data_IF_216331423987
#
_entry.id   IF_216331423987
#
_cell.length_a   1.000
_cell.length_b   1.000
_cell.length_c   1.000
_cell.angle_alpha   90.00
_cell.angle_beta   90.00
_cell.angle_gamma   90.00
#
_symmetry.space_group_name_H-M   'P 1'
#
loop_
_entity.id
_entity.type
_entity.pdbx_description
1 polymer ?
#
# COMPACT_ATOMS: atom_id res chain seq x y z
N UNK A 1 -49.75 17.60 -60.77
CA UNK A 1 -49.83 17.07 -59.78
C UNK A 1 -48.97 16.61 -60.07
N UNK A 2 -47.67 16.57 -59.12
CA UNK A 2 -46.37 15.87 -58.65
C UNK A 2 -46.64 14.81 -57.50
N UNK A 3 -46.30 13.43 -58.19
CA UNK A 3 -46.16 12.36 -57.47
C UNK A 3 -44.45 12.04 -57.43
N UNK A 4 -43.81 12.73 -56.46
CA UNK A 4 -42.97 12.35 -56.17
C UNK A 4 -41.99 11.00 -56.59
N UNK A 5 -41.01 10.77 -57.39
CA UNK A 5 -40.13 9.76 -57.98
C UNK A 5 -39.36 8.71 -56.30
N UNK A 6 -39.54 9.74 -55.21
CA UNK A 6 -39.05 8.72 -53.69
C UNK A 6 -39.29 7.43 -54.00
N UNK A 7 -40.82 6.97 -54.31
CA UNK A 7 -41.36 6.19 -53.97
C UNK A 7 -41.07 4.47 -54.56
N UNK A 8 -40.00 5.06 -55.71
CA UNK A 8 -39.96 3.48 -56.40
C UNK A 8 -38.78 2.94 -56.35
N UNK A 9 -37.96 3.95 -55.73
CA UNK A 9 -36.47 3.29 -55.58
C UNK A 9 -36.10 2.38 -53.94
N UNK A 10 -37.04 2.82 -52.88
CA UNK A 10 -37.70 1.98 -51.77
C UNK A 10 -37.79 0.51 -51.73
N UNK A 11 -38.96 0.57 -52.91
CA UNK A 11 -39.62 -1.30 -52.47
C UNK A 11 -38.32 -2.03 -52.61
N UNK A 12 -37.11 -1.97 -53.79
CA UNK A 12 -36.31 -3.47 -53.90
C UNK A 12 -35.40 -3.52 -52.60
N UNK A 13 -34.75 -2.45 -52.25
CA UNK A 13 -34.33 -2.24 -51.46
C UNK A 13 -35.06 -3.19 -49.97
N UNK A 14 -35.88 -2.91 -49.33
CA UNK A 14 -36.87 -3.36 -48.33
C UNK A 14 -36.88 -5.28 -48.78
N UNK A 15 -37.24 -5.36 -50.02
CA UNK A 15 -37.72 -7.48 -50.78
C UNK A 15 -36.40 -7.57 -50.44
N UNK A 16 -34.82 -7.06 -50.80
CA UNK A 16 -33.48 -7.48 -50.54
C UNK A 16 -33.17 -7.66 -49.07
N UNK A 17 -33.69 -6.66 -47.71
CA UNK A 17 -33.18 -6.47 -46.83
C UNK A 17 -34.27 -7.33 -45.95
N UNK A 18 -35.52 -8.12 -46.45
CA UNK A 18 -36.28 -9.13 -46.28
C UNK A 18 -35.80 -11.09 -46.47
N UNK A 19 -35.15 -10.44 -47.56
CA UNK A 19 -34.41 -11.88 -48.05
C UNK A 19 -33.07 -12.19 -47.44
N UNK A 20 -32.26 -11.18 -46.72
CA UNK A 20 -31.07 -10.88 -46.15
C UNK A 20 -31.47 -11.30 -44.47
N UNK A 21 -32.52 -11.35 -43.74
CA UNK A 21 -32.87 -12.05 -42.37
C UNK A 21 -33.21 -13.25 -42.81
N UNK A 22 -33.72 -14.13 -44.00
CA UNK A 22 -33.61 -15.51 -43.95
C UNK A 22 -32.64 -15.95 -44.61
N UNK A 23 -31.37 -16.01 -43.93
CA UNK A 23 -30.57 -16.96 -43.88
C UNK A 23 -31.26 -18.22 -43.47
N UNK A 24 -30.88 -19.10 -44.14
CA UNK A 24 -31.80 -20.18 -44.82
C UNK A 24 -31.46 -21.09 -42.93
N UNK A 25 -31.60 -22.37 -42.93
CA UNK A 25 -31.63 -23.12 -41.50
C UNK A 25 -30.19 -23.36 -40.79
N UNK A 26 -29.58 -23.56 -41.66
CA UNK A 26 -27.76 -23.87 -41.77
C UNK A 26 -27.03 -22.51 -41.56
N UNK A 27 -27.75 -21.60 -41.79
CA UNK A 27 -26.11 -20.45 -41.87
C UNK A 27 -26.80 -19.62 -40.28
N UNK A 28 -28.22 -19.76 -39.54
CA UNK A 28 -28.21 -19.71 -38.69
C UNK A 28 -28.08 -20.37 -37.49
N UNK A 29 -28.31 -21.71 -37.84
CA UNK A 29 -27.55 -22.55 -37.10
C UNK A 29 -25.86 -22.90 -37.18
N UNK A 30 -25.13 -22.47 -38.33
CA UNK A 30 -23.54 -21.95 -38.46
C UNK A 30 -23.71 -20.83 -37.48
N UNK A 31 -23.89 -19.90 -37.52
CA UNK A 31 -23.90 -19.13 -36.65
C UNK A 31 -23.54 -19.25 -35.25
N UNK A 32 -24.86 -19.71 -34.84
CA UNK A 32 -25.34 -19.95 -33.84
C UNK A 32 -24.17 -21.08 -32.93
N UNK A 33 -23.81 -21.95 -33.80
CA UNK A 33 -22.78 -22.48 -33.52
C UNK A 33 -21.17 -22.52 -33.34
N UNK A 34 -21.26 -21.08 -34.02
CA UNK A 34 -20.31 -20.57 -33.83
C UNK A 34 -19.89 -19.66 -32.64
N UNK A 35 -21.34 -18.89 -32.30
CA UNK A 35 -21.44 -18.13 -31.49
C UNK A 35 -21.36 -19.28 -29.63
N UNK A 36 -22.10 -20.24 -30.16
CA UNK A 36 -22.12 -21.41 -28.73
C UNK A 36 -20.52 -21.76 -28.76
N UNK A 37 -19.32 -22.13 -30.11
CA UNK A 37 -17.83 -22.26 -29.93
C UNK A 37 -17.01 -21.26 -29.07
N UNK A 38 -17.49 -20.05 -29.64
CA UNK A 38 -16.92 -18.85 -29.00
C UNK A 38 -17.58 -18.57 -27.14
N UNK A 39 -18.52 -19.09 -26.88
CA UNK A 39 -18.87 -19.27 -25.46
C UNK A 39 -18.36 -19.93 -25.11
N UNK A 40 -17.42 -21.40 -25.66
CA UNK A 40 -17.39 -21.94 -24.72
C UNK A 40 -15.71 -21.79 -24.64
N UNK A 41 -14.88 -20.73 -25.54
CA UNK A 41 -13.52 -20.71 -25.01
C UNK A 41 -13.63 -19.75 -24.16
N UNK A 42 -12.93 -19.82 -23.20
CA UNK A 42 -12.80 -18.91 -22.18
C UNK A 42 -11.56 -18.14 -22.58
N UNK A 43 -11.68 -16.98 -23.33
CA UNK A 43 -10.80 -15.89 -23.57
C UNK A 43 -9.97 -15.17 -22.45
N UNK A 44 -10.41 -15.39 -21.23
CA UNK A 44 -9.61 -15.17 -20.34
C UNK A 44 -8.63 -16.35 -19.75
N UNK A 45 -9.01 -17.47 -19.69
CA UNK A 45 -8.52 -18.47 -19.94
C UNK A 45 -7.67 -18.40 -20.67
N UNK A 46 -7.65 -18.29 -22.27
CA UNK A 46 -6.41 -17.77 -23.21
C UNK A 46 -5.71 -16.72 -22.86
N UNK A 47 -6.19 -15.94 -22.54
CA UNK A 47 -5.61 -14.21 -22.29
C UNK A 47 -4.58 -14.39 -21.09
N UNK A 48 -4.61 -15.57 -19.98
CA UNK A 48 -3.94 -15.70 -19.18
C UNK A 48 -2.57 -16.81 -19.37
N UNK A 49 -2.74 -17.38 -20.43
CA UNK A 49 -1.54 -18.47 -20.85
C UNK A 49 -0.70 -17.36 -21.58
N UNK A 50 -0.46 -16.13 -22.20
CA UNK A 50 0.49 -15.34 -22.50
C UNK A 50 0.79 -14.38 -21.75
N UNK A 51 0.33 -14.19 -20.60
CA UNK A 51 0.59 -13.20 -19.72
C UNK A 51 2.01 -13.55 -19.16
N UNK A 52 3.18 -12.89 -19.51
CA UNK A 52 4.36 -12.97 -18.82
C UNK A 52 4.88 -13.36 -17.53
N UNK A 53 5.99 -14.09 -17.31
CA UNK A 53 5.85 -14.56 -15.34
C UNK A 53 6.51 -13.39 -14.87
N UNK A 54 5.56 -12.91 -13.59
CA UNK A 54 5.86 -12.67 -12.80
C UNK A 54 7.22 -12.84 -12.23
N UNK A 55 7.82 -12.60 -12.83
CA UNK A 55 9.65 -12.85 -12.07
C UNK A 55 10.80 -11.70 -12.22
N UNK A 56 10.80 -11.02 -11.25
CA UNK A 56 11.61 -9.50 -11.39
C UNK A 56 12.79 -9.87 -10.81
N UNK A 57 13.78 -8.76 -11.20
CA UNK A 57 14.59 -8.97 -10.84
C UNK A 57 14.85 -8.32 -9.23
N UNK A 58 16.28 -8.85 -7.84
CA UNK A 58 16.40 -8.28 -7.23
C UNK A 58 16.51 -6.76 -6.68
N UNK A 59 17.12 -6.76 -7.40
CA UNK A 59 18.58 -5.37 -8.15
C UNK A 59 17.84 -4.18 -8.44
N UNK A 60 18.69 -3.06 -8.21
CA UNK A 60 18.21 -1.81 -9.00
C UNK A 60 19.13 -1.65 -10.96
N UNK A 61 20.15 -2.41 -10.84
CA UNK A 61 20.89 -2.50 -11.81
C UNK A 61 20.23 -4.00 -12.66
N UNK A 62 19.63 -5.11 -12.00
CA UNK A 62 18.95 -5.68 -12.67
C UNK A 62 17.32 -5.17 -13.22
N UNK A 63 17.08 -4.05 -12.67
CA UNK A 63 16.10 -3.16 -13.31
C UNK A 63 16.55 -2.34 -14.09
N UNK A 64 17.97 -1.97 -14.37
CA UNK A 64 18.43 -1.25 -15.36
C UNK A 64 18.16 -0.30 -14.88
N UNK A 65 18.06 0.35 -13.62
CA UNK A 65 18.05 1.84 -12.62
C UNK A 65 19.40 1.84 -11.65
N UNK A 66 19.40 3.11 -11.85
CA UNK A 66 20.17 3.55 -10.71
C UNK A 66 20.09 5.23 -9.96
N UNK A 67 20.04 4.95 -8.62
CA UNK A 67 19.78 6.75 -8.13
C UNK A 67 20.89 7.40 -8.70
N UNK A 68 21.02 8.43 -9.18
CA UNK A 68 21.86 9.34 -9.71
C UNK A 68 22.77 10.68 -8.75
N UNK A 69 23.64 11.13 -8.99
CA UNK A 69 24.21 11.98 -8.06
C UNK A 69 23.13 13.39 -7.35
N UNK A 70 22.16 13.62 -8.22
CA UNK A 70 20.63 14.20 -7.60
C UNK A 70 20.03 13.36 -6.39
N UNK A 71 20.30 12.29 -6.44
CA UNK A 71 19.03 11.12 -5.92
C UNK A 71 17.94 10.90 -6.64
N UNK A 72 17.86 10.78 -7.90
CA UNK A 72 16.90 10.85 -8.87
C UNK A 72 17.25 9.34 -9.77
N UNK A 73 16.06 8.17 -9.42
CA UNK A 73 16.04 7.13 -10.07
C UNK A 73 16.09 7.13 -11.64
N UNK A 74 16.83 6.97 -12.33
CA UNK A 74 17.33 7.09 -13.86
C UNK A 74 17.67 5.67 -14.42
N UNK A 75 17.57 5.45 -15.81
CA UNK A 75 18.05 4.55 -16.46
C UNK A 75 19.27 4.30 -16.41
N UNK A 76 19.96 3.34 -16.42
CA UNK A 76 21.34 3.20 -16.40
C UNK A 76 22.26 3.70 -17.62
N UNK A 77 22.02 3.08 -18.97
CA UNK A 77 22.26 3.12 -20.29
C UNK A 77 21.54 5.02 -20.71
N UNK A 78 20.46 5.60 -20.66
CA UNK A 78 19.94 6.02 -21.21
C UNK A 78 19.61 7.66 -20.27
N UNK A 79 19.03 7.29 -18.98
CA UNK A 79 19.53 8.45 -18.39
C UNK A 79 18.23 8.90 -18.05
N UNK A 80 16.42 7.98 -18.58
CA UNK A 80 15.88 8.22 -18.31
C UNK A 80 14.62 7.80 -17.61
N UNK A 81 13.73 8.44 -17.28
CA UNK A 81 12.61 8.61 -15.95
C UNK A 81 12.29 7.00 -15.75
N UNK A 82 11.81 6.69 -14.69
CA UNK A 82 11.03 5.28 -14.62
C UNK A 82 9.87 5.21 -15.49
N UNK A 83 9.40 4.44 -16.56
CA UNK A 83 8.33 4.30 -16.98
C UNK A 83 7.30 3.11 -16.14
N UNK A 84 6.47 3.19 -15.78
CA UNK A 84 5.15 2.47 -15.14
C UNK A 84 4.10 1.55 -16.33
N UNK A 85 3.95 2.52 -17.29
CA UNK A 85 3.72 1.73 -18.21
C UNK A 85 4.75 1.25 -19.59
N UNK A 86 5.53 0.26 -18.81
CA UNK A 86 6.69 -0.82 -19.58
C UNK A 86 6.00 -1.19 -20.76
N UNK A 87 4.92 -2.06 -20.42
CA UNK A 87 4.30 -3.28 -21.46
C UNK A 87 3.05 -2.17 -21.58
N UNK A 88 2.30 -2.61 -22.49
CA UNK A 88 1.06 -2.03 -23.71
C UNK A 88 0.08 -2.92 -23.12
N UNK A 89 -1.36 -2.63 -22.51
CA UNK A 89 -2.10 -3.53 -22.06
C UNK A 89 -1.85 -4.71 -21.01
N UNK A 90 -0.38 -4.67 -20.30
CA UNK A 90 -0.63 -5.30 -19.50
C UNK A 90 -0.22 -5.08 -18.13
N UNK A 91 -1.14 -4.02 -16.89
CA UNK A 91 -1.64 -3.20 -16.22
C UNK A 91 -1.12 -3.99 -15.20
N UNK A 92 -1.41 -5.28 -14.46
CA UNK A 92 -1.28 -6.33 -13.67
C UNK A 92 0.30 -6.54 -13.39
N UNK A 93 0.91 -7.00 -15.08
CA UNK A 93 2.45 -7.32 -15.04
C UNK A 93 3.21 -5.82 -14.31
N UNK A 94 2.89 -4.95 -14.83
CA UNK A 94 3.56 -3.14 -15.11
C UNK A 94 2.99 -2.88 -13.34
N UNK A 95 1.99 -3.09 -13.26
CA UNK A 95 1.65 -2.70 -11.09
C UNK A 95 2.71 -4.35 -10.78
N UNK A 96 2.79 -4.77 -11.06
CA UNK A 96 3.70 -5.99 -10.08
C UNK A 96 5.34 -5.90 -10.06
N UNK A 97 5.57 -5.32 -11.12
CA UNK A 97 6.88 -4.76 -11.44
C UNK A 97 7.24 -3.49 -10.77
N UNK A 98 6.12 -2.69 -10.63
CA UNK A 98 6.33 -1.65 -9.40
C UNK A 98 6.23 -2.01 -7.95
N UNK A 99 5.73 -3.09 -7.42
CA UNK A 99 5.40 -3.41 -6.29
C UNK A 99 7.31 -4.06 -6.27
N UNK A 100 7.62 -4.63 -7.02
CA UNK A 100 9.05 -5.33 -6.98
C UNK A 100 9.84 -4.35 -6.90
N UNK A 101 10.32 -3.50 -7.51
CA UNK A 101 11.10 -2.31 -7.37
C UNK A 101 10.68 -1.55 -6.42
N UNK A 102 9.48 -0.83 -5.80
CA UNK A 102 9.15 -0.67 -4.08
C UNK A 102 10.20 -1.32 -3.27
N UNK A 103 9.95 -2.68 -3.26
CA UNK A 103 10.81 -3.67 -2.64
C UNK A 103 12.44 -3.36 -2.50
N UNK A 104 13.32 -3.44 -3.86
CA UNK A 104 14.27 -2.81 -3.63
C UNK A 104 14.67 -1.76 -3.03
N UNK A 105 13.95 -0.46 -3.67
CA UNK A 105 13.81 0.81 -3.38
C UNK A 105 14.10 0.74 -1.36
N UNK A 106 13.38 0.19 -1.01
CA UNK A 106 12.87 0.30 0.52
C UNK A 106 14.64 -0.67 1.19
N UNK A 107 14.68 -1.51 0.76
CA UNK A 107 16.08 -1.92 1.44
C UNK A 107 17.58 -1.20 0.87
N UNK A 108 17.46 -0.59 -0.56
CA UNK A 108 18.19 1.22 -0.68
C UNK A 108 18.04 1.81 0.80
N UNK A 109 16.65 2.12 0.91
CA UNK A 109 16.68 3.15 1.66
C UNK A 109 17.48 2.65 3.14
N UNK A 110 17.18 1.35 3.62
CA UNK A 110 17.63 1.17 4.89
C UNK A 110 19.14 1.41 4.81
N UNK A 111 20.01 0.81 3.87
CA UNK A 111 21.52 0.91 3.83
C UNK A 111 21.93 2.43 3.41
N UNK A 112 21.11 3.47 3.28
CA UNK A 112 20.95 4.88 3.41
C UNK A 112 20.99 5.25 4.65
N UNK A 113 20.30 4.76 5.51
CA UNK A 113 19.76 5.17 6.90
C UNK A 113 21.12 4.35 8.14
N UNK A 114 21.56 3.58 7.60
CA UNK A 114 22.25 3.04 8.32
C UNK A 114 24.32 3.41 7.65
N UNK A 115 24.69 3.72 6.61
CA UNK A 115 25.65 4.30 5.68
C UNK A 115 25.75 5.36 6.12
N UNK A 116 24.44 6.26 5.79
CA UNK A 116 24.77 7.91 5.28
C UNK A 116 24.35 8.68 6.39
N UNK A 117 23.35 8.19 7.60
CA UNK A 117 22.65 8.38 8.41
C UNK A 117 22.96 8.29 9.46
N UNK A 118 23.88 6.64 9.80
CA UNK A 118 24.66 6.14 10.72
C UNK A 118 23.60 5.84 11.93
N UNK A 119 22.54 5.53 11.32
CA UNK A 119 21.43 4.79 12.45
C UNK A 119 21.77 3.39 12.25
N UNK A 120 21.18 2.66 13.80
CA UNK A 120 21.72 1.04 14.05
C UNK A 120 20.00 0.96 13.90
N UNK A 121 19.72 -0.52 13.42
CA UNK A 121 18.69 -0.87 13.45
C UNK A 121 18.67 -1.54 14.98
N UNK A 122 17.35 -1.30 15.58
CA UNK A 122 17.40 -2.32 16.80
C UNK A 122 16.00 -3.08 16.67
N UNK A 123 16.02 -4.53 16.71
CA UNK A 123 15.05 -5.31 16.82
C UNK A 123 13.72 -5.49 18.00
N UNK A 124 12.46 -5.56 17.37
CA UNK A 124 11.53 -5.38 17.90
C UNK A 124 10.87 -6.61 18.18
N UNK A 125 10.16 -7.22 19.45
CA UNK A 125 10.33 -6.83 20.79
C UNK A 125 11.72 -6.82 21.39
N UNK A 126 11.78 -5.98 21.94
CA UNK A 126 13.35 -6.05 22.89
C UNK A 126 14.21 -7.33 23.33
N UNK A 127 12.51 -8.08 23.52
CA UNK A 127 13.45 -9.56 24.56
C UNK A 127 12.83 -10.72 23.40
N UNK A 128 12.96 -10.24 22.02
CA UNK A 128 12.31 -11.53 21.12
C UNK A 128 13.17 -12.42 21.04
N UNK A 129 12.69 -13.85 21.29
CA UNK A 129 13.08 -15.17 21.05
C UNK A 129 13.55 -15.07 19.69
N UNK A 130 14.21 -16.23 19.09
CA UNK A 130 14.64 -17.04 18.08
C UNK A 130 13.76 -16.74 16.86
N UNK A 131 12.52 -17.45 17.54
CA UNK A 131 11.72 -18.37 16.77
C UNK A 131 9.80 -17.51 16.32
N UNK A 132 10.49 -16.29 16.95
CA UNK A 132 8.87 -15.27 17.20
C UNK A 132 8.96 -14.44 15.86
N UNK A 133 7.88 -13.78 15.51
CA UNK A 133 7.98 -12.73 14.43
C UNK A 133 8.37 -11.40 15.46
N UNK A 134 9.83 -10.90 14.01
CA UNK A 134 10.13 -9.95 14.42
C UNK A 134 10.55 -8.32 13.44
N UNK A 135 10.28 -7.39 14.18
CA UNK A 135 10.69 -5.71 12.95
C UNK A 135 11.51 -4.77 13.64
N UNK A 136 11.98 -3.98 13.52
CA UNK A 136 12.81 -2.94 13.95
C UNK A 136 12.34 -1.89 13.79
N UNK A 137 13.41 -0.86 14.41
CA UNK A 137 13.16 0.57 14.08
C UNK A 137 14.63 1.26 13.87
N UNK A 138 14.67 2.14 13.45
CA UNK A 138 16.04 2.88 13.28
C UNK A 138 16.50 3.98 14.36
N UNK A 139 18.16 3.51 14.91
CA UNK A 139 18.01 5.02 16.31
C UNK A 139 19.42 5.46 15.86
N UNK A 140 20.00 6.68 16.43
CA UNK A 140 21.16 7.07 16.59
C UNK A 140 21.86 5.94 17.38
N UNK A 141 22.97 7.01 17.65
CA UNK A 141 23.23 6.03 18.51
C UNK A 141 23.60 7.15 20.25
N UNK A 142 23.09 8.04 19.97
CA UNK A 142 23.02 8.66 20.93
C UNK A 142 21.58 9.01 21.50
N UNK A 143 20.78 8.36 21.10
CA UNK A 143 19.03 9.01 20.53
C UNK A 143 18.57 8.51 22.41
N UNK A 144 18.76 7.61 22.98
CA UNK A 144 18.56 7.77 24.14
C UNK A 144 19.62 8.63 25.37
N UNK A 145 20.34 8.60 25.39
CA UNK A 145 21.50 9.47 26.01
C UNK A 145 21.50 10.81 25.71
N UNK A 146 21.05 11.28 24.77
CA UNK A 146 20.92 13.01 24.53
C UNK A 146 19.95 13.48 25.38
N UNK A 147 20.71 14.47 25.77
CA UNK A 147 19.73 15.30 27.54
C UNK A 147 18.45 16.18 26.63
N UNK A 148 19.21 16.87 25.61
CA UNK A 148 18.67 18.21 25.45
C UNK A 148 17.11 17.66 24.07
N UNK A 149 17.55 17.15 22.90
CA UNK A 149 16.58 17.07 21.94
C UNK A 149 16.53 15.87 21.16
N UNK A 150 15.17 15.08 21.28
CA UNK A 150 15.09 13.70 20.81
C UNK A 150 13.65 14.16 19.30
N UNK A 151 14.30 13.38 18.22
CA UNK A 151 13.84 13.54 16.78
C UNK A 151 13.38 12.23 16.67
N UNK A 152 11.74 12.17 16.39
CA UNK A 152 10.94 10.63 16.08
C UNK A 152 10.03 10.78 14.83
N UNK A 153 10.45 9.99 13.69
CA UNK A 153 9.84 9.98 12.33
C UNK A 153 8.68 8.94 12.34
N UNK A 154 7.49 8.54 11.96
CA UNK A 154 6.51 8.01 12.20
C UNK A 154 5.72 8.16 10.84
N UNK A 155 5.97 7.24 9.53
CA UNK A 155 5.76 7.46 8.52
C UNK A 155 3.89 6.79 8.08
N UNK A 156 3.63 7.48 7.28
CA UNK A 156 1.61 6.78 6.66
C UNK A 156 1.62 5.48 6.51
N UNK A 157 0.27 5.11 6.51
CA UNK A 157 0.42 3.72 6.13
C UNK A 157 -0.12 2.91 4.85
N UNK A 158 0.24 1.52 4.60
CA UNK A 158 0.48 1.00 3.14
C UNK A 158 1.69 0.20 3.23
N UNK A 159 2.51 0.50 1.86
CA UNK A 159 3.64 -0.37 1.57
C UNK A 159 4.45 0.51 1.89
N UNK A 160 5.10 1.65 2.60
CA UNK A 160 6.02 2.30 3.06
C UNK A 160 6.87 1.68 4.34
N UNK A 161 7.48 2.21 4.56
CA UNK A 161 8.42 1.40 5.55
C UNK A 161 9.73 2.56 6.22
N UNK A 162 10.24 2.27 7.28
CA UNK A 162 10.92 2.78 7.84
C UNK A 162 12.14 4.14 7.11
N UNK A 163 12.05 5.22 6.85
CA UNK A 163 13.05 5.98 6.24
C UNK A 163 12.00 6.64 5.01
N UNK A 164 11.30 6.08 4.88
CA UNK A 164 10.12 6.82 3.34
C UNK A 164 9.19 7.47 3.96
N UNK A 165 8.69 8.62 3.15
CA UNK A 165 7.53 9.08 3.52
C UNK A 165 6.38 8.85 2.06
N UNK A 166 6.95 8.57 1.04
CA UNK A 166 6.40 7.92 -0.93
C UNK A 166 7.30 7.04 -1.29
N UNK A 167 7.03 5.50 -1.79
CA UNK A 167 7.24 5.18 -2.64
C UNK A 167 7.10 5.63 -3.97
N UNK A 168 6.27 6.58 -4.12
CA UNK A 168 6.05 7.10 -5.72
C UNK A 168 6.70 8.53 -6.03
N UNK A 169 6.91 9.28 -5.12
CA UNK A 169 8.21 10.43 -4.45
C UNK A 169 9.83 10.05 -4.88
N UNK A 170 9.81 8.99 -4.21
CA UNK A 170 11.35 8.24 -4.69
C UNK A 170 11.20 7.90 -5.86
N UNK A 171 10.40 7.06 -6.48
CA UNK A 171 10.85 7.00 -8.22
C UNK A 171 10.31 7.70 -9.06
N UNK A 172 9.37 9.01 -8.53
CA UNK A 172 9.13 9.83 -9.84
C UNK A 172 10.08 11.15 -9.90
N UNK A 173 10.32 11.67 -8.46
CA UNK A 173 11.01 12.58 -8.04
C UNK A 173 12.44 12.54 -7.65
N UNK A 174 12.59 11.99 -6.58
CA UNK A 174 14.17 12.30 -5.92
C UNK A 174 14.23 11.49 -4.34
N UNK A 175 15.18 11.12 -3.74
CA UNK A 175 15.02 10.23 -2.64
C UNK A 175 14.92 11.36 -1.31
N UNK A 176 15.20 12.80 -1.77
CA UNK A 176 15.17 14.20 -0.53
C UNK A 176 13.52 14.44 -0.90
N UNK A 177 12.56 14.21 -1.59
CA UNK A 177 11.22 14.56 -1.64
C UNK A 177 10.74 12.89 -0.74
N UNK A 178 11.19 12.13 -1.40
CA UNK A 178 10.30 10.68 -1.17
C UNK A 178 10.82 10.04 -0.10
N UNK A 179 11.55 10.60 1.05
CA UNK A 179 12.37 10.03 1.92
C UNK A 179 12.10 10.61 3.47
N UNK A 180 12.59 10.30 4.87
CA UNK A 180 12.92 10.82 5.87
C UNK A 180 14.30 11.32 5.60
N UNK A 181 15.48 11.24 5.31
CA UNK A 181 16.49 11.21 5.18
C UNK A 181 17.04 12.78 5.33
N UNK A 182 16.38 13.63 4.54
CA UNK A 182 16.26 15.17 4.77
C UNK A 182 16.87 15.55 6.24
N UNK A 183 15.19 14.98 6.74
CA UNK A 183 15.00 15.55 8.03
C UNK A 183 15.82 14.66 9.19
N UNK A 184 16.18 13.60 8.78
CA UNK A 184 17.47 13.10 9.97
C UNK A 184 18.19 13.69 9.57
N UNK A 185 19.34 13.63 8.81
CA UNK A 185 20.08 14.90 8.24
C UNK A 185 20.21 16.17 8.99
N UNK A 186 19.49 16.75 9.21
CA UNK A 186 18.99 18.26 9.36
C UNK A 186 19.01 17.78 10.90
N UNK A 187 18.19 16.77 11.43
CA UNK A 187 17.94 16.35 13.24
C UNK A 187 19.29 16.17 13.76
N UNK A 188 20.31 15.43 13.31
CA UNK A 188 21.54 15.07 13.63
C UNK A 188 22.73 16.38 13.22
N UNK A 189 22.61 17.33 12.32
CA UNK A 189 23.28 18.96 12.43
C UNK A 189 22.90 19.54 13.31
N UNK A 190 21.56 19.33 13.24
CA UNK A 190 21.38 20.41 14.51
C UNK A 190 21.58 19.40 16.21
N UNK A 191 21.98 18.69 15.99
CA UNK A 191 21.97 17.58 17.88
C UNK A 191 21.23 17.43 18.11
N UNK A 192 20.28 16.70 17.60
CA UNK A 192 19.11 15.83 17.92
C UNK A 192 19.52 14.34 17.68
N UNK A 193 19.11 13.65 19.21
CA UNK A 193 18.90 12.17 19.10
C UNK A 193 17.77 11.76 17.77
N UNK A 194 17.63 10.89 16.74
CA UNK A 194 17.08 9.90 16.21
C UNK A 194 16.35 9.05 16.53
N UNK A 195 14.98 8.43 15.88
CA UNK A 195 14.62 7.39 16.12
C UNK A 195 13.31 7.49 14.71
N UNK A 196 13.12 6.59 14.27
CA UNK A 196 12.55 5.81 13.27
C UNK A 196 12.02 4.85 13.36
N UNK A 197 10.49 4.77 13.40
CA UNK A 197 9.60 4.09 13.68
C UNK A 197 9.28 3.26 12.33
N UNK A 198 8.99 1.55 12.43
CA UNK A 198 8.78 1.02 10.88
C UNK A 198 6.58 0.55 11.38
N UNK A 199 5.90 1.46 11.40
CA UNK A 199 4.59 0.97 12.02
C UNK A 199 3.55 -0.25 11.32
N UNK A 200 4.69 0.11 9.51
CA UNK A 200 3.57 -0.67 8.80
C UNK A 200 4.30 -2.15 8.75
N UNK A 201 5.75 -2.53 9.11
CA UNK A 201 6.21 -4.37 9.25
C UNK A 201 5.73 -4.87 10.81
N UNK A 202 4.55 -4.80 10.64
CA UNK A 202 3.65 -5.55 12.28
C UNK A 202 3.70 -7.24 11.83
N UNK A 203 3.70 -7.64 10.88
CA UNK A 203 3.04 -8.97 10.82
C UNK A 203 4.55 -9.85 9.61
N UNK A 204 4.90 -11.18 9.71
CA UNK A 204 5.24 -12.10 8.85
C UNK A 204 4.39 -12.52 8.23
N UNK A 205 4.29 -13.02 6.93
CA UNK A 205 3.44 -14.22 5.90
C UNK A 205 3.96 -15.21 6.16
N UNK A 206 3.64 -16.04 6.93
CA UNK A 206 3.69 -17.78 6.62
C UNK A 206 3.03 -18.68 5.69
N UNK A 207 3.50 -19.57 4.89
CA UNK A 207 2.61 -20.88 4.34
C UNK A 207 1.37 -21.30 5.41
N UNK A 208 0.30 -21.71 4.95
CA UNK A 208 -0.60 -22.58 6.07
C UNK A 208 -0.37 -23.40 6.18
N UNK A 209 -0.30 -24.07 6.80
CA UNK A 209 -0.47 -25.52 6.75
C UNK A 209 -2.15 -26.42 5.99
N UNK A 210 -1.85 -27.15 4.50
CA UNK A 210 -3.17 -27.60 4.67
C UNK A 210 -3.87 -28.18 5.60
N UNK A 211 -4.75 -28.17 5.83
CA UNK A 211 -5.78 -28.09 6.72
C UNK A 211 -7.00 -29.16 5.71
N UNK A 212 -6.95 -30.28 5.89
CA UNK A 212 -7.84 -31.01 5.09
C UNK A 212 -9.24 -31.56 6.03
N UNK A 213 -9.78 -30.11 5.75
CA UNK A 213 -11.60 -30.17 6.97
C UNK A 213 -12.82 -30.43 5.98
N UNK A 214 -12.90 -31.41 6.17
CA UNK A 214 -13.93 -32.13 5.52
C UNK A 214 -15.06 -30.85 5.96
N UNK A 215 -16.37 -29.98 5.07
CA UNK A 215 -17.50 -29.91 5.53
C UNK A 215 -18.20 -30.65 6.64
N UNK A 216 -18.36 -30.19 7.61
CA UNK A 216 -19.88 -30.27 8.30
C UNK A 216 -20.61 -29.06 8.06
N UNK A 217 -22.11 -29.57 7.52
CA UNK A 217 -22.73 -28.49 7.51
C UNK A 217 -23.88 -28.44 8.99
N UNK A 218 -24.64 -27.38 8.80
CA UNK A 218 -25.57 -27.10 9.92
C UNK A 218 -25.70 -26.01 11.03
N UNK A 219 -26.16 -24.98 11.47
CA UNK A 219 -27.73 -25.14 11.33
C UNK A 219 -27.76 -23.28 11.25
N UNK A 220 -28.80 -22.97 10.54
CA UNK A 220 -29.95 -21.99 11.10
C UNK A 220 -30.29 -21.35 11.86
N UNK A 221 -30.96 -19.97 12.10
CA UNK A 221 -31.65 -19.66 12.51
C UNK A 221 -31.73 -18.74 12.97
N UNK A 222 -32.09 -17.06 12.05
CA UNK A 222 -32.39 -15.76 12.43
C UNK A 222 -33.14 -15.32 11.43
N UNK A 223 -33.99 -14.63 11.11
CA UNK A 223 -35.39 -14.13 10.83
C UNK A 223 -35.61 -13.25 9.80
N UNK A 224 -36.55 -13.36 8.53
CA UNK A 224 -36.10 -13.25 7.48
C UNK A 224 -35.98 -11.90 6.85
N UNK A 225 -36.15 -10.66 7.52
CA UNK A 225 -36.71 -9.43 6.75
C UNK A 225 -35.00 -8.57 7.00
N UNK A 226 -33.76 -9.22 7.60
CA UNK A 226 -32.60 -8.74 8.05
C UNK A 226 -31.96 -9.38 6.63
N UNK A 227 -32.02 -10.05 6.21
CA UNK A 227 -32.06 -11.02 5.22
C UNK A 227 -31.41 -10.63 3.75
N UNK A 228 -32.75 -9.87 3.06
CA UNK A 228 -33.55 -9.01 2.10
C UNK A 228 -31.84 -8.30 1.73
N UNK A 229 -31.56 -7.61 2.34
CA UNK A 229 -30.97 -6.11 2.16
C UNK A 229 -29.66 -6.37 2.72
N UNK A 230 -29.08 -7.31 3.73
CA UNK A 230 -27.70 -8.04 4.07
C UNK A 230 -27.22 -8.89 2.75
N UNK A 231 -28.66 -9.94 1.91
CA UNK A 231 -28.39 -10.80 0.63
C UNK A 231 -28.05 -10.06 -0.82
N UNK A 232 -28.30 -8.44 -1.15
CA UNK A 232 -27.94 -7.88 -1.98
C UNK A 232 -26.65 -7.58 -1.65
N UNK A 233 -26.18 -6.60 -0.84
CA UNK A 233 -24.78 -6.26 -0.67
C UNK A 233 -23.53 -7.75 -0.41
N UNK A 234 -24.44 -8.57 0.08
CA UNK A 234 -23.50 -10.17 0.08
C UNK A 234 -23.15 -10.20 -1.29
N UNK A 235 -24.09 -10.26 -2.18
CA UNK A 235 -24.22 -10.93 -3.49
C UNK A 235 -23.38 -10.11 -4.28
N UNK A 236 -23.85 -8.51 -4.17
CA UNK A 236 -23.07 -7.61 -4.95
C UNK A 236 -21.21 -7.93 -4.02
N UNK A 237 -21.02 -7.70 -2.96
CA UNK A 237 -19.67 -7.89 -3.13
C UNK A 237 -18.85 -9.46 -2.81
N UNK A 238 -19.95 -10.49 -2.72
CA UNK A 238 -19.72 -11.64 -3.66
C UNK A 238 -19.23 -11.61 -5.39
N UNK A 239 -19.93 -10.88 -5.93
CA UNK A 239 -19.92 -10.79 -6.88
C UNK A 239 -18.51 -9.64 -7.59
N UNK A 240 -18.04 -9.19 -7.03
CA UNK A 240 -16.94 -8.32 -6.96
C UNK A 240 -15.72 -9.23 -6.24
N UNK A 241 -15.93 -9.89 -5.27
CA UNK A 241 -14.68 -11.03 -5.04
C UNK A 241 -14.61 -11.91 -6.36
N UNK A 242 -15.76 -12.49 -6.44
CA UNK A 242 -15.44 -13.60 -7.35
C UNK A 242 -15.53 -13.11 -9.13
N UNK A 243 -15.37 -11.59 -9.17
CA UNK A 243 -14.61 -10.62 -10.51
C UNK A 243 -13.61 -10.75 -10.42
N UNK A 244 -12.73 -10.39 -9.25
CA UNK A 244 -11.45 -10.20 -8.87
C UNK A 244 -10.81 -11.67 -8.62
N UNK A 245 -11.48 -12.72 -8.03
CA UNK A 245 -11.14 -14.05 -7.94
C UNK A 245 -10.77 -14.87 -9.35
N UNK A 246 -11.52 -14.03 -10.77
CA UNK A 246 -11.14 -14.55 -11.88
C UNK A 246 -9.90 -14.12 -12.30
N UNK A 247 -9.56 -13.02 -11.78
CA UNK A 247 -8.25 -12.40 -12.44
C UNK A 247 -6.99 -12.81 -11.61
N UNK A 248 -7.10 -13.73 -10.38
CA UNK A 248 -6.00 -14.79 -9.48
C UNK A 248 -5.09 -15.25 -10.59
N UNK A 249 -4.60 -15.59 -10.93
CA UNK A 249 -3.54 -16.68 -12.16
C UNK A 249 -3.83 -18.20 -10.85
N UNK A 250 -3.78 -19.69 -11.34
CA UNK A 250 -3.95 -20.05 -10.49
C UNK A 250 -2.37 -21.14 -10.18
N UNK A 251 -1.44 -20.49 -10.13
CA UNK A 251 0.21 -20.65 -10.13
C UNK A 251 0.07 -20.71 -8.83
N UNK A 252 -0.28 -21.23 -7.85
CA UNK A 252 -0.30 -21.85 -6.49
C UNK A 252 0.31 -20.59 -5.53
N UNK A 253 -0.63 -19.40 -5.45
CA UNK A 253 -0.79 -18.69 -4.27
C UNK A 253 -0.92 -19.38 -3.48
N UNK A 254 0.10 -20.56 -2.27
CA UNK A 254 -0.06 -21.12 -1.47
C UNK A 254 -0.70 -19.96 -0.11
N UNK A 255 -1.68 -20.23 0.02
CA UNK A 255 -2.89 -19.75 1.26
C UNK A 255 -1.31 -19.33 2.41
N UNK A 256 -1.17 -18.23 1.88
CA UNK A 256 -0.41 -17.52 2.78
C UNK A 256 -1.20 -17.01 4.65
N UNK A 257 -1.00 -17.10 5.63
CA UNK A 257 -0.91 -16.20 6.89
C UNK A 257 -0.47 -15.12 7.41
N UNK A 258 -1.12 -14.53 7.45
CA UNK A 258 0.06 -13.09 8.65
C UNK A 258 -0.30 -13.51 10.08
N UNK A 259 1.24 -14.01 10.84
CA UNK A 259 1.98 -13.52 11.80
C UNK A 259 2.31 -12.19 12.68
N UNK A 260 1.20 -12.11 13.56
CA UNK A 260 1.62 -10.50 13.85
C UNK A 260 2.58 -10.29 15.13
N UNK A 261 3.33 -9.32 15.30
CA UNK A 261 4.40 -9.27 15.89
C UNK A 261 3.86 -8.72 17.58
N UNK A 262 4.48 -9.58 18.23
CA UNK A 262 3.94 -9.59 19.53
C UNK A 262 3.93 -7.91 19.79
N UNK A 263 2.76 -7.45 20.60
CA UNK A 263 3.03 -5.95 21.10
C UNK A 263 3.32 -5.14 19.91
N UNK A 264 3.15 -5.11 18.31
CA UNK A 264 3.65 -4.42 17.34
C UNK A 264 2.64 -5.07 16.56
N UNK A 265 1.56 -5.25 16.36
CA UNK A 265 0.49 -5.98 15.41
C UNK A 265 0.07 -5.08 15.04
N UNK A 266 -0.01 -3.64 15.21
CA UNK A 266 -0.51 -2.23 14.50
C UNK A 266 0.44 -1.49 14.60
N UNK A 267 0.02 -0.33 13.82
CA UNK A 267 0.66 1.01 13.87
C UNK A 267 0.79 1.60 14.73
N UNK A 268 -0.52 1.40 15.45
CA UNK A 268 -0.65 2.47 16.65
C UNK A 268 -0.28 1.55 18.07
N UNK A 269 -0.15 -0.06 18.10
CA UNK A 269 0.79 -0.76 19.01
C UNK A 269 2.52 -0.58 19.21
N UNK A 270 2.38 -0.49 17.80
CA UNK A 270 4.16 -0.34 17.47
C UNK A 270 5.05 1.55 18.15
N UNK A 271 3.49 2.33 17.98
CA UNK A 271 3.99 3.48 18.28
C UNK A 271 3.79 3.32 20.10
N UNK A 272 2.80 3.01 20.43
CA UNK A 272 3.47 2.88 22.01
C UNK A 272 3.69 2.16 22.81
N UNK A 273 4.38 0.91 21.33
CA UNK A 273 5.83 -0.39 22.09
C UNK A 273 7.14 1.01 22.42
N UNK A 274 7.28 1.45 21.03
CA UNK A 274 8.87 1.69 21.18
C UNK A 274 8.38 3.13 22.19
N UNK A 275 7.25 3.97 22.39
CA UNK A 275 7.04 4.98 23.62
C UNK A 275 7.38 4.27 25.15
N UNK A 276 7.25 3.01 25.69
CA UNK A 276 7.19 2.64 26.30
C UNK A 276 8.67 2.22 26.46
N UNK A 277 9.22 1.39 25.62
CA UNK A 277 10.60 0.84 25.72
C UNK A 277 11.86 1.41 25.28
N UNK A 278 11.79 2.50 24.54
CA UNK A 278 12.74 3.44 24.38
C UNK A 278 12.41 5.11 24.90
N UNK A 279 11.60 5.94 23.72
CA UNK A 279 11.13 7.45 23.87
C UNK A 279 10.38 7.56 25.75
N UNK A 280 10.04 7.04 26.25
CA UNK A 280 9.85 7.41 27.74
C UNK A 280 11.02 7.20 28.57
N UNK A 281 12.48 6.47 28.09
CA UNK A 281 13.23 5.98 28.81
C UNK A 281 14.25 6.82 28.67
N UNK A 282 14.58 7.66 27.57
CA UNK A 282 15.46 8.57 26.84
C UNK A 282 15.77 9.84 27.53
N UNK A 283 16.92 10.09 28.02
CA UNK A 283 17.89 11.61 28.89
C UNK A 283 16.83 12.59 28.12
N UNK A 284 16.38 12.70 27.23
CA UNK A 284 15.95 13.62 25.98
C UNK A 284 14.99 14.63 26.81
N UNK A 285 14.83 16.00 27.61
CA UNK A 285 14.09 17.00 27.74
C UNK A 285 12.91 17.70 26.78
N UNK A 286 13.30 17.43 25.29
CA UNK A 286 12.64 17.78 24.34
C UNK A 286 12.13 16.73 23.33
N UNK A 287 10.76 15.96 23.25
CA UNK A 287 10.77 14.54 22.38
C UNK A 287 9.82 15.86 21.18
N UNK A 288 10.45 15.61 19.78
CA UNK A 288 9.62 15.75 18.92
C UNK A 288 9.11 15.25 17.74
N UNK A 289 7.68 15.07 17.56
CA UNK A 289 7.17 14.09 16.51
C UNK A 289 7.15 14.71 15.34
N UNK A 290 7.31 13.56 14.74
CA UNK A 290 7.52 14.21 12.96
C UNK A 290 6.35 13.14 12.42
N UNK A 291 5.39 13.21 12.26
CA UNK A 291 4.35 12.08 11.59
C UNK A 291 3.72 12.60 10.48
N UNK A 292 3.56 11.50 9.48
CA UNK A 292 2.53 11.70 8.17
C UNK A 292 1.55 11.03 8.05
N UNK A 293 0.61 11.49 7.12
CA UNK A 293 -0.88 10.95 6.88
C UNK A 293 -0.98 10.28 7.83
N UNK A 294 -1.54 8.46 8.04
CA UNK A 294 -1.91 7.99 9.06
C UNK A 294 -0.84 7.58 10.05
N UNK A 295 0.53 7.95 10.08
CA UNK A 295 1.24 7.76 11.07
C UNK A 295 1.01 9.31 12.57
N UNK A 296 0.07 10.46 11.91
CA UNK A 296 -0.48 11.25 12.67
C UNK A 296 -1.29 10.64 13.57
N UNK A 297 -2.27 9.61 12.88
CA UNK A 297 -3.51 9.03 13.66
C UNK A 297 -2.53 7.99 14.67
N UNK A 298 -1.37 7.34 14.54
CA UNK A 298 -0.99 6.36 15.30
C UNK A 298 0.00 7.05 16.64
N UNK A 299 0.72 8.86 16.20
CA UNK A 299 0.98 9.92 16.87
C UNK A 299 -0.30 9.96 17.96
N UNK A 300 -1.71 10.57 17.48
CA UNK A 300 -2.54 10.69 18.42
C UNK A 300 -2.99 9.90 19.40
N UNK A 301 -3.13 8.77 19.17
CA UNK A 301 -3.22 7.21 19.71
C UNK A 301 -2.64 7.77 20.96
N UNK A 302 -1.39 7.48 20.49
CA UNK A 302 0.08 7.13 21.58
C UNK A 302 0.12 8.61 22.27
N UNK A 303 -0.48 10.14 21.87
CA UNK A 303 -0.79 11.17 23.33
C UNK A 303 -1.85 10.94 24.08
N UNK A 304 -3.15 10.34 23.15
CA UNK A 304 -4.21 9.93 24.27
C UNK A 304 -3.75 8.91 25.27
N UNK A 305 -2.88 7.97 25.13
CA UNK A 305 -2.81 6.68 25.84
C UNK A 305 -1.68 7.09 26.92
N UNK A 306 -0.84 8.25 26.14
CA UNK A 306 0.49 8.41 26.96
C UNK A 306 0.20 9.59 28.40
N UNK A 307 -0.92 10.44 27.88
CA UNK A 307 -1.16 11.83 28.48
C UNK A 307 -1.15 11.68 29.89
N UNK A 308 -0.98 10.06 30.57
CA UNK A 308 -0.64 10.17 32.16
C UNK A 308 0.85 10.33 32.35
N UNK A 309 1.90 10.34 31.42
CA UNK A 309 2.96 10.00 31.91
C UNK A 309 4.12 11.56 31.80
N UNK A 310 4.57 11.97 32.92
CA UNK A 310 4.84 13.25 32.90
C UNK A 310 6.02 13.84 32.39
N UNK A 311 5.81 14.22 31.43
CA UNK A 311 7.17 14.73 30.29
C UNK A 311 6.66 16.24 29.26
N UNK A 312 7.45 16.98 29.26
CA UNK A 312 6.91 18.54 28.51
C UNK A 312 7.19 17.37 27.18
N UNK A 313 6.34 17.34 26.26
CA UNK A 313 6.41 16.72 24.51
C UNK A 313 6.09 18.15 24.17
N UNK A 314 7.23 18.19 22.84
CA UNK A 314 7.03 19.57 22.05
C UNK A 314 6.89 18.49 20.96
N UNK A 315 5.70 18.63 20.37
CA UNK A 315 5.16 18.35 19.12
C UNK A 315 5.08 19.05 17.90
N UNK A 316 5.69 18.52 16.55
CA UNK A 316 5.51 19.33 15.33
C UNK A 316 4.86 18.01 14.56
N UNK A 317 3.75 18.16 14.27
CA UNK A 317 2.81 17.58 13.09
C UNK A 317 3.21 18.59 11.63
N UNK A 318 3.67 17.27 10.81
CA UNK A 318 3.64 17.85 9.30
C UNK A 318 2.48 17.23 8.97
N UNK A 319 1.35 17.83 8.91
CA UNK A 319 0.04 18.02 8.01
C UNK A 319 0.14 18.37 6.82
N UNK A 320 0.94 17.51 5.70
CA UNK A 320 0.71 17.89 4.33
C UNK A 320 2.30 19.02 3.99
N UNK A 321 2.41 19.11 2.58
CA UNK A 321 3.88 19.89 2.04
C UNK A 321 3.70 21.32 2.27
N UNK A 322 3.54 21.81 3.74
CA UNK A 322 4.04 22.95 3.90
C UNK A 322 4.75 23.18 5.27
N UNK A 323 5.26 24.22 5.66
CA UNK A 323 6.26 24.07 6.68
C UNK A 323 5.92 23.00 7.96
N UNK A 324 6.87 22.97 8.99
CA UNK A 324 6.27 22.88 10.05
C UNK A 324 5.55 23.30 10.96
N UNK A 325 3.78 23.43 11.20
CA UNK A 325 3.41 24.08 12.54
C UNK A 325 3.76 23.60 13.60
N UNK A 326 4.28 24.16 14.53
CA UNK A 326 4.74 24.22 15.69
C UNK A 326 3.45 24.24 16.65
N UNK A 327 2.95 22.84 16.65
CA UNK A 327 2.05 22.84 17.68
C UNK A 327 2.72 22.57 19.12
N UNK A 328 3.16 23.50 19.61
CA UNK A 328 3.73 23.87 21.33
C UNK A 328 2.34 23.24 21.98
N UNK A 329 2.17 22.16 22.30
CA UNK A 329 1.40 21.65 23.47
C UNK A 329 1.89 21.62 24.86
N UNK A 330 2.40 22.23 25.29
CA UNK A 330 2.12 22.67 27.30
C UNK A 330 0.70 21.98 27.04
N UNK A 331 0.65 20.68 27.69
CA UNK A 331 -0.53 20.08 28.10
C UNK A 331 -1.00 20.63 29.92
N UNK A 332 -1.12 21.34 30.66
CA UNK A 332 -1.61 21.62 32.14
C UNK A 332 -2.94 20.18 31.38
N UNK A 333 -3.16 19.54 33.05
CA UNK A 333 -4.85 18.70 33.07
C UNK A 333 -5.40 19.64 32.96
N UNK A 334 -6.54 19.38 31.58
CA UNK A 334 -7.48 19.51 31.24
C UNK A 334 -7.53 20.30 30.00
N UNK A 335 -7.96 19.86 28.95
CA UNK A 335 -8.12 20.62 27.52
C UNK A 335 -8.52 19.97 26.44
N UNK A 336 -10.15 20.07 26.76
CA UNK A 336 -11.08 19.03 24.96
C UNK A 336 -10.23 19.71 23.83
N UNK A 337 -10.21 18.60 22.89
CA UNK A 337 -9.35 18.67 21.32
C UNK A 337 -11.22 19.34 20.73
N UNK A 338 -10.84 20.21 20.10
CA UNK A 338 -12.02 20.56 18.84
C UNK A 338 -10.75 20.18 17.74
N UNK A 339 -11.13 19.73 16.84
CA UNK A 339 -10.72 19.34 15.48
C UNK A 339 -11.23 20.44 14.95
N UNK A 340 -10.30 20.81 14.06
CA UNK A 340 -10.72 21.44 12.59
C UNK A 340 -11.21 20.96 11.44
N UNK A 341 -12.37 20.61 11.08
CA UNK A 341 -13.09 19.63 9.93
C UNK A 341 -12.37 20.85 8.40
N UNK A 342 -11.40 19.75 7.98
CA UNK A 342 -10.78 20.41 6.79
C UNK A 342 -11.90 19.82 5.86
N UNK A 343 -12.36 20.46 4.99
CA UNK A 343 -13.82 20.19 3.81
C UNK A 343 -11.99 19.61 2.51
N UNK A 344 -12.79 18.36 2.05
CA UNK A 344 -12.16 18.51 0.57
C UNK A 344 -12.70 19.32 -0.19
N UNK A 345 -11.92 19.54 -0.71
CA UNK A 345 -11.95 20.13 -2.52
C UNK A 345 -11.15 18.99 -3.35
#
# INVERSE_FOLDING_TARGET
>A
MSISLSSLILLPIWINMAQIQQGGPDEKEKTTALKDLLSRIDLDELMKKDEPPLDFPDTLEGFEYAFNEKGQLRHIKTGEPFVFNYREDLHRWNQKRYEALGEIITKYVYELLEKDCNLKKITLPVDATESEPKSFIFMSEDALTNPQKLMVLIHGSGVVRAGQWARRLIINEDLDSGTQIPFIKRAVHEGYGVIVLNPNENYIEVEKPKIHVQSTSDSADEPAEKKERKDKVSKETKKRRDFYEKYRNPQREKEMMQLYIRENGSPEEHAVYVWDHFIAQSAAENVFFVAHSYGGLAFVELVMIGLEKSRTLKIFLLLGNELPVLVSAQLPISAHFTLPVCSAQ
#
